data_IF_639908169161
#
_entry.id   IF_639908169161
#
_cell.length_a   1.000
_cell.length_b   1.000
_cell.length_c   1.000
_cell.angle_alpha   90.00
_cell.angle_beta   90.00
_cell.angle_gamma   90.00
#
_symmetry.space_group_name_H-M   'P 1'
#
loop_
_entity.id
_entity.type
_entity.pdbx_description
1 polymer ?
#
# COMPACT_ATOMS: atom_id res chain seq x y z
N UNK A 1 55.57 26.84 -67.07
CA UNK A 1 54.78 27.60 -66.02
C UNK A 1 53.51 26.91 -66.22
N UNK A 2 53.70 25.75 -64.73
CA UNK A 2 51.90 25.59 -64.64
C UNK A 2 51.84 25.79 -63.46
N UNK A 3 50.97 26.76 -63.38
CA UNK A 3 50.03 27.25 -61.76
C UNK A 3 49.05 26.13 -61.22
N UNK A 4 49.26 25.49 -59.90
CA UNK A 4 48.21 24.97 -59.47
C UNK A 4 48.00 25.78 -58.56
N UNK A 5 46.51 25.31 -58.88
CA UNK A 5 45.44 26.41 -58.27
C UNK A 5 45.02 25.21 -56.39
N UNK A 6 45.28 25.40 -55.37
CA UNK A 6 45.01 24.70 -54.15
C UNK A 6 43.51 25.48 -54.34
N UNK A 7 42.46 24.16 -54.07
CA UNK A 7 41.15 24.84 -53.65
C UNK A 7 41.38 23.98 -51.81
N UNK A 8 41.37 24.86 -50.81
CA UNK A 8 40.93 24.53 -49.63
C UNK A 8 39.54 24.18 -49.51
N UNK A 9 38.74 22.99 -48.81
CA UNK A 9 37.89 22.31 -49.00
C UNK A 9 38.04 22.42 -47.43
N UNK A 10 37.26 23.62 -46.68
CA UNK A 10 37.01 24.02 -45.57
C UNK A 10 35.54 22.88 -44.89
N UNK A 11 35.53 21.71 -44.08
CA UNK A 11 34.59 20.89 -43.93
C UNK A 11 34.27 21.41 -42.45
N UNK A 12 32.64 22.31 -42.73
CA UNK A 12 32.15 22.63 -41.51
C UNK A 12 31.64 21.54 -41.00
N UNK A 13 32.16 21.50 -39.69
CA UNK A 13 31.61 20.21 -38.48
C UNK A 13 30.84 21.14 -37.65
N UNK A 14 29.35 20.76 -38.24
CA UNK A 14 28.46 20.95 -37.58
C UNK A 14 28.28 20.36 -36.21
N UNK A 15 28.07 20.42 -35.12
CA UNK A 15 28.08 19.91 -34.40
C UNK A 15 26.37 18.81 -34.34
N UNK A 16 26.80 17.88 -34.48
CA UNK A 16 25.12 16.69 -34.36
C UNK A 16 25.22 16.73 -32.97
N UNK A 17 23.73 17.96 -32.64
CA UNK A 17 23.09 17.45 -31.36
C UNK A 17 22.29 15.93 -31.48
N UNK A 18 23.45 15.13 -31.14
CA UNK A 18 22.41 13.65 -31.04
C UNK A 18 21.13 14.27 -29.99
N UNK A 19 19.85 14.20 -30.73
CA UNK A 19 18.69 14.31 -29.70
C UNK A 19 18.93 12.74 -29.33
N UNK A 20 19.21 12.47 -27.84
CA UNK A 20 18.72 11.30 -27.39
C UNK A 20 17.36 11.25 -27.47
N UNK A 21 16.94 10.23 -28.23
CA UNK A 21 15.76 9.85 -28.00
C UNK A 21 15.54 9.29 -26.29
N UNK A 22 14.67 10.20 -25.74
CA UNK A 22 14.54 9.39 -24.60
C UNK A 22 13.34 8.73 -24.73
N UNK A 23 13.77 7.32 -24.55
CA UNK A 23 13.44 5.94 -24.29
C UNK A 23 12.75 6.39 -23.48
N UNK A 24 11.53 6.10 -23.38
CA UNK A 24 10.21 6.35 -22.43
C UNK A 24 10.22 5.43 -21.95
N UNK A 25 10.81 5.87 -20.52
CA UNK A 25 10.54 5.00 -19.62
C UNK A 25 9.39 4.11 -19.27
N UNK A 26 9.51 3.21 -19.15
CA UNK A 26 7.71 2.27 -18.58
C UNK A 26 8.38 1.45 -17.44
N UNK A 27 7.71 2.17 -16.36
CA UNK A 27 7.79 1.63 -14.93
C UNK A 27 6.30 1.00 -14.65
N UNK A 28 6.10 -0.38 -14.60
CA UNK A 28 5.19 -1.00 -14.08
C UNK A 28 5.11 -1.23 -13.04
N UNK A 29 3.91 -1.37 -11.90
CA UNK A 29 3.98 -1.17 -10.51
C UNK A 29 2.33 -2.41 -10.67
N UNK A 30 2.95 -3.65 -9.88
CA UNK A 30 1.97 -4.25 -9.65
C UNK A 30 1.54 -3.90 -8.20
N UNK A 31 0.17 -3.86 -8.07
CA UNK A 31 -1.21 -3.69 -7.43
C UNK A 31 -2.12 -4.73 -7.37
N UNK A 32 -2.88 -4.62 -6.34
CA UNK A 32 -3.87 -5.77 -6.08
C UNK A 32 -5.62 -4.97 -5.74
N UNK A 33 -6.70 -5.17 -6.43
CA UNK A 33 -7.90 -4.63 -6.15
C UNK A 33 -7.72 -3.10 -7.46
N UNK A 34 -9.38 -3.24 -7.89
CA UNK A 34 -9.75 -2.00 -9.08
C UNK A 34 -9.55 -0.18 -8.33
N UNK A 35 -9.29 -0.54 -7.09
CA UNK A 35 -9.10 1.18 -6.32
C UNK A 35 -7.90 1.86 -6.72
N UNK A 36 -6.58 0.74 -7.24
CA UNK A 36 -5.76 1.20 -7.15
C UNK A 36 -5.15 1.86 -8.75
N UNK A 37 -6.02 2.02 -9.72
CA UNK A 37 -6.43 2.42 -10.93
C UNK A 37 -6.67 4.06 -10.75
N UNK A 38 -7.93 4.01 -9.62
CA UNK A 38 -8.24 5.41 -9.52
C UNK A 38 -6.94 6.12 -8.83
N UNK A 39 -6.30 5.79 -7.36
CA UNK A 39 -5.59 6.50 -6.92
C UNK A 39 -4.28 6.32 -7.59
N UNK A 40 -3.60 5.76 -8.81
CA UNK A 40 -2.36 5.87 -9.33
C UNK A 40 -2.76 6.57 -10.16
N UNK A 41 -3.82 7.18 -10.75
CA UNK A 41 -4.19 7.94 -11.94
C UNK A 41 -3.46 8.84 -11.83
N UNK A 42 -3.77 10.26 -10.68
CA UNK A 42 -3.41 11.64 -10.73
C UNK A 42 -1.33 11.37 -10.94
N UNK A 43 -1.15 10.71 -10.18
CA UNK A 43 0.65 10.36 -10.41
C UNK A 43 0.83 10.10 -11.39
N UNK A 44 0.15 9.09 -12.52
CA UNK A 44 0.62 8.82 -13.89
C UNK A 44 0.60 9.85 -14.68
N UNK A 45 -0.74 10.51 -14.43
CA UNK A 45 -0.83 11.91 -15.40
C UNK A 45 0.74 13.05 -15.14
N UNK A 46 1.06 12.66 -14.14
CA UNK A 46 2.24 14.17 -13.13
C UNK A 46 3.72 13.42 -13.61
N UNK A 47 3.81 12.35 -13.37
CA UNK A 47 5.16 11.48 -14.37
C UNK A 47 5.16 11.86 -15.88
N UNK A 48 3.89 11.65 -16.45
CA UNK A 48 4.08 11.41 -17.78
C UNK A 48 4.04 12.96 -18.53
N UNK A 49 4.20 13.76 -17.75
CA UNK A 49 4.47 15.28 -18.18
C UNK A 49 6.56 15.63 -18.16
N UNK A 50 7.01 14.56 -17.31
CA UNK A 50 8.62 14.34 -16.88
C UNK A 50 9.05 13.23 -18.01
N UNK A 51 8.28 12.65 -18.57
CA UNK A 51 8.24 11.18 -19.72
C UNK A 51 8.16 10.05 -19.36
N UNK A 52 7.72 10.29 -18.39
CA UNK A 52 8.24 8.81 -17.45
C UNK A 52 6.57 8.05 -17.40
N UNK A 53 6.44 6.87 -18.25
CA UNK A 53 5.26 5.95 -18.08
C UNK A 53 5.09 5.06 -17.75
N UNK A 54 4.08 5.38 -16.45
CA UNK A 54 3.56 4.53 -15.63
C UNK A 54 2.73 3.59 -15.53
N UNK A 55 2.54 2.21 -15.66
CA UNK A 55 1.23 1.17 -16.30
C UNK A 55 1.17 0.34 -14.69
N UNK A 56 -0.37 0.35 -14.16
CA UNK A 56 -0.36 -0.54 -13.07
C UNK A 56 -0.67 -2.15 -14.05
N UNK A 57 -0.16 -3.08 -13.17
CA UNK A 57 -0.15 -4.16 -13.33
C UNK A 57 -1.44 -5.35 -12.16
N UNK A 58 -2.42 -5.50 -12.49
CA UNK A 58 -3.44 -5.41 -11.70
C UNK A 58 -3.06 -7.25 -11.24
N UNK A 59 -3.01 -7.35 -10.49
CA UNK A 59 -2.74 -8.94 -9.51
C UNK A 59 -4.31 -9.25 -8.87
N UNK A 60 -4.49 -10.56 -9.35
CA UNK A 60 -5.99 -11.25 -8.43
C UNK A 60 -5.99 -11.46 -7.01
N UNK A 61 -4.46 -11.73 -6.62
CA UNK A 61 -4.23 -12.10 -4.86
C UNK A 61 -3.07 -11.83 -4.86
N UNK A 62 -2.53 -11.61 -3.55
CA UNK A 62 -1.33 -11.21 -2.69
C UNK A 62 -0.30 -12.10 -3.06
N UNK A 63 -0.78 -12.84 -3.48
CA UNK A 63 1.02 -13.95 -3.66
C UNK A 63 1.50 -14.14 -4.74
N UNK A 64 0.80 -13.14 -5.62
CA UNK A 64 1.57 -12.78 -6.98
C UNK A 64 2.73 -12.08 -7.22
N UNK A 65 2.31 -10.56 -6.58
CA UNK A 65 3.18 -9.43 -6.99
C UNK A 65 4.38 -9.84 -6.78
N UNK A 66 4.96 -10.04 -5.53
CA UNK A 66 6.10 -10.18 -5.41
C UNK A 66 7.29 -10.98 -6.07
N UNK A 67 6.46 -12.37 -6.40
CA UNK A 67 7.32 -13.07 -7.19
C UNK A 67 7.37 -12.24 -8.71
N UNK A 68 6.64 -11.26 -9.49
CA UNK A 68 6.65 -11.32 -10.54
C UNK A 68 7.63 -9.62 -10.68
N UNK A 69 7.79 -9.06 -9.25
CA UNK A 69 8.78 -8.34 -9.09
C UNK A 69 10.04 -8.70 -8.87
N UNK A 70 10.24 -9.63 -8.18
CA UNK A 70 11.76 -11.00 -8.21
C UNK A 70 12.42 -11.16 -9.73
N UNK A 71 11.11 -11.88 -10.59
CA UNK A 71 11.76 -12.26 -11.21
C UNK A 71 11.63 -11.30 -12.60
N UNK A 72 11.43 -9.90 -12.46
CA UNK A 72 11.32 -8.96 -13.07
C UNK A 72 10.47 -8.47 -14.49
N UNK A 73 9.58 -9.25 -13.91
CA UNK A 73 7.96 -9.14 -14.91
C UNK A 73 7.49 -7.37 -14.70
N UNK A 74 7.80 -7.20 -13.80
CA UNK A 74 7.49 -5.25 -13.35
C UNK A 74 8.66 -4.79 -12.18
N UNK A 75 8.62 -3.46 -12.29
CA UNK A 75 9.06 -2.53 -11.76
C UNK A 75 9.57 -2.58 -10.52
N UNK A 76 8.06 -1.83 -10.18
CA UNK A 76 7.94 -1.65 -8.66
C UNK A 76 6.57 -2.86 -8.29
N UNK A 77 6.32 -2.90 -6.72
CA UNK A 77 5.06 -3.02 -6.56
C UNK A 77 4.53 -2.43 -5.44
N UNK A 78 3.42 -2.04 -5.17
CA UNK A 78 2.11 -1.16 -4.22
C UNK A 78 0.97 -1.82 -3.92
N UNK A 79 1.02 -2.75 -3.12
CA UNK A 79 0.12 -3.38 -2.37
C UNK A 79 -0.37 -3.99 -1.21
N UNK A 80 0.99 -3.92 -0.61
CA UNK A 80 1.27 -5.02 0.61
C UNK A 80 2.11 -4.19 2.22
N UNK A 81 1.83 -4.22 3.39
CA UNK A 81 1.93 -3.58 4.27
C UNK A 81 3.61 -4.54 4.46
N UNK A 82 4.43 -3.61 5.81
CA UNK A 82 5.83 -4.32 6.13
C UNK A 82 5.49 -5.74 6.67
N UNK A 83 4.50 -6.15 7.26
CA UNK A 83 4.75 -7.47 7.83
C UNK A 83 4.37 -8.15 6.86
N UNK A 84 3.28 -8.42 5.60
CA UNK A 84 3.28 -9.19 4.37
C UNK A 84 4.55 -9.25 3.85
N UNK A 85 5.40 -8.20 3.70
CA UNK A 85 6.43 -8.21 2.75
C UNK A 85 7.46 -8.47 3.40
N UNK A 86 7.55 -8.35 4.57
CA UNK A 86 8.48 -9.16 5.63
C UNK A 86 8.55 -10.81 5.29
N UNK A 87 7.87 -11.16 5.65
CA UNK A 87 7.20 -12.35 5.61
C UNK A 87 7.38 -13.00 4.13
N UNK A 88 7.06 -12.78 3.18
CA UNK A 88 6.48 -13.44 2.24
C UNK A 88 8.27 -13.45 1.55
N UNK A 89 8.83 -12.25 1.66
CA UNK A 89 9.98 -12.63 0.75
C UNK A 89 10.90 -12.92 1.15
N UNK A 90 11.03 -13.20 2.97
CA UNK A 90 12.08 -13.89 3.73
C UNK A 90 11.67 -15.17 2.92
N UNK A 91 10.44 -16.13 3.47
CA UNK A 91 9.99 -17.18 2.87
C UNK A 91 10.31 -17.99 1.61
N UNK A 92 9.82 -16.93 0.61
CA UNK A 92 10.71 -17.46 -0.92
C UNK A 92 12.13 -16.84 -1.09
N UNK A 93 12.83 -16.24 -0.52
CA UNK A 93 14.19 -15.86 -0.85
C UNK A 93 14.18 -14.98 -1.46
N UNK A 94 13.04 -13.65 -1.45
CA UNK A 94 13.35 -12.58 -2.52
C UNK A 94 13.78 -11.94 -2.55
N UNK A 95 14.87 -11.20 -3.17
CA UNK A 95 15.88 -9.87 -3.30
C UNK A 95 15.13 -8.88 -3.19
N UNK A 96 13.94 -8.32 -2.43
CA UNK A 96 13.69 -7.44 -2.83
C UNK A 96 13.35 -5.81 -1.55
N UNK A 97 13.43 -4.71 -1.79
CA UNK A 97 14.02 -3.77 -0.90
C UNK A 97 12.82 -2.72 -0.74
N UNK A 98 12.54 -2.05 0.18
CA UNK A 98 11.03 -1.03 0.36
C UNK A 98 11.94 0.07 -0.21
N UNK A 99 11.17 0.66 -0.89
CA UNK A 99 11.42 1.75 -1.47
C UNK A 99 10.92 3.10 -1.33
N UNK A 100 9.64 3.33 -0.75
CA UNK A 100 9.41 4.00 0.25
C UNK A 100 7.93 3.53 1.18
N UNK A 101 7.46 4.43 2.38
CA UNK A 101 6.35 4.36 2.77
C UNK A 101 5.09 5.01 2.27
N UNK A 102 4.03 4.21 2.43
CA UNK A 102 2.63 5.41 1.81
C UNK A 102 1.92 6.01 2.52
N UNK A 103 0.81 5.00 3.25
CA UNK A 103 -0.29 4.65 4.27
C UNK A 103 -0.66 3.72 4.77
N UNK A 104 -1.24 3.82 5.60
CA UNK A 104 -2.26 2.47 6.35
C UNK A 104 -3.25 2.55 5.87
N UNK A 105 -3.99 1.17 5.47
CA UNK A 105 -5.15 1.03 5.02
C UNK A 105 -5.82 0.27 5.95
N UNK A 106 -7.04 0.46 6.71
CA UNK A 106 -7.48 0.00 7.66
C UNK A 106 -8.25 -1.82 7.17
N UNK A 107 -8.76 -2.16 8.42
CA UNK A 107 -8.78 -3.54 8.18
C UNK A 107 -10.10 -3.53 9.17
N UNK A 108 -11.00 -3.74 8.69
CA UNK A 108 -12.61 -3.91 9.38
C UNK A 108 -13.49 -5.04 9.59
N UNK A 109 -14.19 -5.06 10.11
CA UNK A 109 -15.12 -5.79 10.71
C UNK A 109 -16.52 -5.50 10.09
N UNK A 110 -16.99 -6.04 9.08
CA UNK A 110 -18.18 -5.96 7.93
C UNK A 110 -19.28 -7.19 8.60
N UNK A 111 -20.71 -6.71 8.42
CA UNK A 111 -21.82 -7.63 8.27
C UNK A 111 -22.97 -7.22 7.76
N UNK A 112 -23.37 -8.13 7.14
CA UNK A 112 -25.18 -8.06 6.41
C UNK A 112 -26.02 -8.63 7.19
N UNK A 113 -25.98 -8.90 8.36
CA UNK A 113 -26.83 -10.28 9.60
C UNK A 113 -26.98 -8.83 10.70
N UNK A 114 -25.91 -8.35 11.13
CA UNK A 114 -25.87 -7.45 12.49
C UNK A 114 -25.47 -5.97 12.07
N UNK A 115 -26.28 -4.99 12.76
CA UNK A 115 -26.20 -3.42 12.30
C UNK A 115 -24.83 -3.10 13.18
N UNK A 116 -24.35 -3.72 14.86
CA UNK A 116 -23.49 -3.22 15.68
C UNK A 116 -22.65 -4.38 16.05
N UNK A 117 -21.36 -4.14 16.77
CA UNK A 117 -21.03 -4.91 16.80
C UNK A 117 -21.21 -6.12 18.52
N UNK A 118 -21.86 -5.06 19.16
CA UNK A 118 -22.95 -5.36 20.13
C UNK A 118 -24.14 -6.20 20.25
N UNK A 119 -24.71 -6.35 18.79
CA UNK A 119 -25.36 -7.11 18.22
C UNK A 119 -24.91 -8.11 17.81
N UNK A 120 -23.76 -8.40 17.20
CA UNK A 120 -23.07 -9.44 16.86
C UNK A 120 -22.61 -10.39 18.43
N UNK A 121 -21.97 -9.36 19.43
CA UNK A 121 -21.72 -10.19 20.67
C UNK A 121 -22.90 -10.82 21.24
N UNK A 122 -23.48 -10.25 21.04
CA UNK A 122 -25.37 -11.01 21.54
C UNK A 122 -25.32 -11.92 21.40
N UNK A 123 -25.15 -12.09 19.82
CA UNK A 123 -25.70 -13.06 19.52
C UNK A 123 -24.54 -14.46 19.46
N UNK A 124 -23.51 -14.40 20.66
CA UNK A 124 -22.53 -15.57 20.82
C UNK A 124 -22.94 -16.00 22.02
N UNK A 125 -24.09 -15.48 23.07
CA UNK A 125 -24.68 -16.38 23.95
C UNK A 125 -25.93 -17.51 23.48
N UNK A 126 -25.76 -17.07 22.14
CA UNK A 126 -27.02 -18.64 21.49
C UNK A 126 -26.53 -19.42 21.14
N UNK A 127 -24.87 -19.13 20.14
CA UNK A 127 -24.43 -19.72 19.44
C UNK A 127 -22.52 -19.40 19.33
N UNK A 128 -21.91 -19.92 18.06
CA UNK A 128 -20.70 -19.61 17.73
C UNK A 128 -21.07 -18.75 16.46
N UNK A 129 -20.97 -17.36 15.94
CA UNK A 129 -21.53 -16.76 14.56
C UNK A 129 -19.97 -16.84 13.98
N UNK A 130 -20.11 -17.50 12.96
CA UNK A 130 -19.17 -17.96 11.79
C UNK A 130 -18.23 -16.75 11.15
N UNK A 131 -17.27 -15.63 11.39
CA UNK A 131 -16.61 -14.95 10.46
C UNK A 131 -15.87 -15.15 9.75
N UNK A 132 -15.50 -14.76 8.70
CA UNK A 132 -14.92 -15.03 7.30
C UNK A 132 -13.52 -14.40 7.81
N UNK A 133 -12.21 -14.67 7.35
CA UNK A 133 -11.36 -13.90 7.84
C UNK A 133 -10.23 -14.28 6.65
N UNK A 134 -9.12 -13.41 6.39
CA UNK A 134 -7.79 -13.97 5.22
C UNK A 134 -7.14 -15.05 6.04
N UNK A 135 -6.49 -15.97 5.19
CA UNK A 135 -5.80 -17.17 5.33
C UNK A 135 -4.10 -17.11 5.33
N UNK A 136 -3.89 -15.82 4.84
CA UNK A 136 -2.40 -15.86 4.63
C UNK A 136 -1.97 -15.16 6.22
N UNK A 137 -0.83 -15.51 6.51
CA UNK A 137 -0.12 -15.55 8.13
C UNK A 137 -0.36 -14.37 8.46
N UNK A 138 0.04 -13.39 7.80
CA UNK A 138 -0.55 -11.70 8.45
C UNK A 138 -1.24 -11.02 8.12
N UNK A 139 -1.90 -11.39 7.36
CA UNK A 139 -3.14 -10.60 7.65
C UNK A 139 -4.61 -11.51 8.31
N UNK A 140 -4.29 -12.82 8.43
CA UNK A 140 -4.82 -13.78 9.11
C UNK A 140 -4.57 -13.36 10.87
N UNK A 141 -3.68 -13.45 11.37
CA UNK A 141 -2.77 -12.58 12.34
C UNK A 141 -3.40 -10.90 13.12
N UNK A 142 -3.26 -10.47 11.64
CA UNK A 142 -4.29 -8.73 11.60
C UNK A 142 -5.39 -9.03 12.07
N UNK A 143 -6.52 -10.08 11.38
CA UNK A 143 -7.86 -9.72 11.70
C UNK A 143 -7.82 -10.89 13.25
N UNK A 144 -7.22 -11.74 13.70
CA UNK A 144 -7.19 -11.77 14.81
C UNK A 144 -6.70 -10.78 16.22
N UNK A 145 -6.08 -9.61 15.79
CA UNK A 145 -6.17 -8.35 16.38
C UNK A 145 -7.36 -7.46 16.60
N UNK A 146 -7.84 -7.33 15.10
CA UNK A 146 -9.20 -6.66 14.95
C UNK A 146 -10.30 -7.42 15.83
N UNK A 147 -10.40 -8.69 16.11
CA UNK A 147 -10.76 -9.68 16.78
C UNK A 147 -10.90 -9.47 17.45
N UNK A 148 -9.56 -9.48 18.26
CA UNK A 148 -9.82 -9.10 19.90
C UNK A 148 -9.91 -8.17 20.05
N UNK A 149 -10.11 -6.86 20.43
CA UNK A 149 -10.57 -5.70 20.30
C UNK A 149 -11.93 -5.17 19.87
N UNK A 150 -12.34 -5.66 19.06
CA UNK A 150 -13.69 -6.19 19.06
C UNK A 150 -14.44 -7.16 20.08
N UNK A 151 -13.42 -7.65 21.45
CA UNK A 151 -14.53 -8.62 22.33
C UNK A 151 -15.08 -10.04 22.01
N UNK A 152 -14.53 -10.20 20.36
CA UNK A 152 -15.02 -11.78 19.69
C UNK A 152 -13.80 -12.81 20.13
N UNK A 153 -12.67 -12.60 20.60
CA UNK A 153 -11.88 -13.89 20.87
C UNK A 153 -10.85 -13.28 21.74
N UNK A 154 -10.09 -14.09 22.50
CA UNK A 154 -8.89 -13.85 23.30
C UNK A 154 -7.89 -14.10 22.61
N UNK A 155 -6.24 -13.46 23.05
CA UNK A 155 -5.22 -13.68 22.40
C UNK A 155 -4.17 -14.11 23.88
N UNK A 156 -3.46 -14.99 24.09
CA UNK A 156 -2.12 -15.25 24.74
C UNK A 156 -1.25 -14.35 24.28
N UNK A 157 0.30 -14.76 24.88
CA UNK A 157 1.32 -14.03 24.48
C UNK A 157 2.03 -14.73 23.21
N UNK A 158 2.10 -13.41 21.74
CA UNK A 158 3.02 -13.66 20.78
C UNK A 158 3.83 -12.73 20.62
N UNK A 159 4.57 -13.14 19.89
CA UNK A 159 5.78 -12.16 19.38
C UNK A 159 5.27 -11.58 17.79
N UNK A 160 5.54 -10.54 17.10
CA UNK A 160 4.70 -9.93 16.08
C UNK A 160 3.67 -9.87 15.38
N UNK A 161 3.04 -10.61 14.87
CA UNK A 161 1.80 -11.05 14.15
C UNK A 161 1.11 -12.37 15.01
N UNK A 162 0.13 -12.41 15.46
CA UNK A 162 -0.79 -13.44 16.23
C UNK A 162 -0.81 -14.67 15.04
N UNK A 163 -0.71 -15.84 15.97
CA UNK A 163 -1.48 -17.10 15.05
C UNK A 163 -2.80 -17.77 15.93
N UNK A 164 -3.44 -18.61 14.91
CA UNK A 164 -4.30 -19.02 15.22
C UNK A 164 -3.87 -19.82 17.02
N UNK A 165 -2.64 -20.57 17.20
CA UNK A 165 -2.15 -21.05 18.49
C UNK A 165 -1.81 -20.22 19.60
N UNK A 166 -1.94 -19.08 19.37
CA UNK A 166 -2.00 -17.78 20.72
C UNK A 166 -3.50 -17.29 20.45
N UNK A 167 -4.67 -18.32 20.19
CA UNK A 167 -6.02 -17.87 20.46
C UNK A 167 -6.32 -18.90 22.03
N UNK A 168 -6.43 -18.17 23.07
CA UNK A 168 -6.95 -18.72 24.16
C UNK A 168 -8.36 -18.96 24.45
N UNK A 169 -9.24 -17.95 24.04
CA UNK A 169 -10.74 -18.56 24.01
C UNK A 169 -11.12 -17.47 22.61
N UNK A 170 -12.47 -18.20 22.16
CA UNK A 170 -13.13 -17.80 21.16
C UNK A 170 -14.37 -17.90 21.46
N UNK A 171 -15.08 -17.01 21.30
CA UNK A 171 -16.66 -16.96 21.19
C UNK A 171 -16.94 -17.01 19.91
N UNK A 172 -16.10 -16.97 18.73
CA UNK A 172 -16.46 -17.03 17.18
C UNK A 172 -16.32 -18.29 16.44
N UNK A 173 -16.60 -18.60 15.50
CA UNK A 173 -15.97 -19.84 14.67
C UNK A 173 -15.48 -18.86 13.66
N UNK A 174 -13.80 -19.09 13.56
CA UNK A 174 -12.97 -18.39 12.43
C UNK A 174 -13.42 -19.39 10.69
N UNK A 175 -13.22 -18.95 10.28
CA UNK A 175 -13.42 -19.22 8.32
C UNK A 175 -12.84 -18.44 7.80
N UNK A 176 -11.11 -19.16 7.55
CA UNK A 176 -9.91 -18.69 6.73
C UNK A 176 -10.59 -18.93 5.29
N UNK A 177 -10.03 -17.83 4.39
CA UNK A 177 -10.70 -17.83 3.36
C UNK A 177 -9.38 -16.84 2.50
N UNK A 178 -8.55 -16.87 0.92
CA UNK A 178 -8.28 -15.86 0.12
C UNK A 178 -8.71 -14.46 1.03
N UNK A 179 -8.10 -14.07 1.43
CA UNK A 179 -8.32 -12.00 1.41
C UNK A 179 -9.18 -11.85 0.27
N UNK A 180 -9.36 -11.65 -0.60
CA UNK A 180 -9.94 -11.48 -2.30
C UNK A 180 -11.19 -11.95 -1.71
N UNK A 181 -11.42 -12.68 -1.06
CA UNK A 181 -13.07 -13.62 -1.31
C UNK A 181 -13.54 -12.88 0.03
N UNK A 182 -12.82 -12.26 1.40
CA UNK A 182 -13.55 -12.40 2.63
C UNK A 182 -14.85 -11.49 2.09
N UNK A 183 -14.97 -10.49 1.83
CA UNK A 183 -16.10 -9.80 1.03
C UNK A 183 -17.16 -10.43 0.05
N UNK A 184 -16.87 -11.19 -0.93
CA UNK A 184 -17.98 -12.31 -1.30
C UNK A 184 -18.32 -13.69 -0.06
N UNK A 185 -18.15 -14.03 0.62
CA UNK A 185 -18.70 -14.89 1.55
C UNK A 185 -19.27 -14.12 2.95
N UNK A 186 -19.62 -12.85 2.61
CA UNK A 186 -20.14 -11.60 4.09
C UNK A 186 -21.37 -12.01 3.58
N UNK A 187 -22.12 -12.91 2.48
CA UNK A 187 -23.80 -13.02 2.62
C UNK A 187 -23.86 -14.71 2.93
N UNK A 188 -22.69 -15.11 3.37
CA UNK A 188 -22.47 -16.64 3.17
C UNK A 188 -22.73 -16.99 5.44
N UNK A 189 -21.92 -15.79 6.02
CA UNK A 189 -21.37 -16.34 6.97
C UNK A 189 -22.15 -14.84 8.22
N UNK A 190 -21.52 -15.15 9.01
CA UNK A 190 -22.27 -13.81 10.41
C UNK A 190 -21.31 -12.72 9.94
N UNK A 191 -20.30 -12.59 9.83
CA UNK A 191 -19.54 -11.20 9.40
C UNK A 191 -18.05 -11.49 9.00
N UNK A 192 -17.48 -10.46 8.87
CA UNK A 192 -16.29 -10.87 7.55
C UNK A 192 -14.95 -9.69 8.43
N UNK A 193 -14.33 -10.34 8.63
CA UNK A 193 -12.73 -8.92 8.64
C UNK A 193 -12.20 -8.81 7.13
N UNK A 194 -12.04 -7.57 6.48
CA UNK A 194 -12.23 -7.59 4.77
C UNK A 194 -10.69 -6.37 5.22
N UNK A 195 -9.81 -7.02 4.53
CA UNK A 195 -8.58 -5.80 3.87
C UNK A 195 -9.16 -4.50 3.36
N UNK A 196 -8.72 -2.97 3.49
CA UNK A 196 -9.48 -2.10 3.29
C UNK A 196 -9.25 -1.76 1.68
N UNK A 197 -7.96 -2.38 0.84
CA UNK A 197 -8.26 -2.63 -0.25
C UNK A 197 -9.33 -3.18 -1.01
N UNK A 198 -9.52 -4.43 -0.91
CA UNK A 198 -11.15 -5.15 -0.89
C UNK A 198 -12.16 -4.29 -1.31
N UNK A 199 -12.06 -4.15 0.41
CA UNK A 199 -13.13 -3.39 0.49
C UNK A 199 -13.79 -2.26 -0.11
N UNK A 200 -12.79 -1.33 -0.07
CA UNK A 200 -12.61 -0.27 -1.46
C UNK A 200 -12.83 -0.75 -3.06
N UNK A 201 -12.02 -1.42 -3.31
CA UNK A 201 -12.49 -2.27 -4.26
C UNK A 201 -13.70 -2.72 -5.11
N UNK A 202 -14.66 -3.33 -3.85
CA UNK A 202 -15.42 -3.74 -3.84
C UNK A 202 -16.86 -2.15 -3.80
N UNK A 203 -16.56 -1.25 -3.82
CA UNK A 203 -17.13 0.03 -3.18
C UNK A 203 -17.70 -0.32 -1.66
N UNK A 204 -17.55 -1.19 -0.90
CA UNK A 204 -18.35 -0.86 0.59
C UNK A 204 -17.87 0.93 0.85
N UNK A 205 -19.05 0.93 1.31
CA UNK A 205 -18.90 2.58 2.52
C UNK A 205 -17.72 1.97 3.69
N UNK A 206 -16.61 2.84 3.74
CA UNK A 206 -15.74 3.13 4.71
C UNK A 206 -16.80 3.11 6.58
N UNK A 207 -17.71 3.67 6.46
CA UNK A 207 -18.65 4.49 7.80
C UNK A 207 -19.45 2.62 7.70
N UNK A 208 -19.47 1.72 6.95
CA UNK A 208 -20.59 0.76 6.88
C UNK A 208 -19.76 -0.63 8.09
N UNK A 209 -18.81 -0.52 8.30
CA UNK A 209 -18.18 -1.49 9.47
C UNK A 209 -18.90 -1.59 10.55
N UNK A 210 -19.06 -2.24 10.98
CA UNK A 210 -19.61 -2.60 12.65
C UNK A 210 -18.61 -2.72 13.66
N UNK A 211 -17.14 -2.98 13.46
CA UNK A 211 -16.43 -2.68 14.16
C UNK A 211 -14.72 -2.00 13.22
N UNK A 212 -13.87 -0.82 13.84
CA UNK A 212 -13.08 -0.41 13.36
C UNK A 212 -11.59 -0.94 13.28
N UNK A 213 -10.73 -0.82 12.77
CA UNK A 213 -9.27 -1.43 13.53
C UNK A 213 -8.64 -0.32 14.04
N UNK A 214 -8.41 -0.34 15.34
CA UNK A 214 -7.39 0.96 15.84
C UNK A 214 -5.77 1.20 15.35
N UNK A 215 -5.40 1.94 14.66
CA UNK A 215 -4.11 1.87 14.06
C UNK A 215 -3.47 2.40 15.14
N UNK A 216 -1.92 2.25 14.99
CA UNK A 216 -1.40 2.71 16.08
C UNK A 216 -0.18 2.99 14.83
N UNK A 217 -0.11 4.45 14.76
CA UNK A 217 0.98 4.94 13.66
C UNK A 217 2.29 5.23 14.15
N UNK A 218 2.78 4.47 15.17
CA UNK A 218 4.06 4.36 16.11
C UNK A 218 4.81 3.01 15.58
N UNK A 219 3.96 1.74 15.20
CA UNK A 219 4.15 0.80 14.70
C UNK A 219 4.09 0.72 13.15
N UNK A 220 5.14 0.70 12.37
CA UNK A 220 5.08 0.54 11.19
C UNK A 220 4.75 -0.83 10.35
N UNK A 221 4.90 -1.70 11.00
CA UNK A 221 4.32 -3.01 11.20
C UNK A 221 2.96 -3.16 9.57
N UNK A 222 2.22 -2.17 9.79
CA UNK A 222 0.70 -2.37 8.67
C UNK A 222 1.00 -1.20 7.87
N UNK A 223 1.94 -0.49 7.65
CA UNK A 223 1.86 0.49 6.81
C UNK A 223 2.50 -0.12 5.13
N UNK A 224 1.18 0.34 4.59
CA UNK A 224 1.74 0.00 3.51
C UNK A 224 2.75 0.71 2.17
N UNK A 225 3.89 -0.04 1.63
CA UNK A 225 4.69 0.67 0.84
C UNK A 225 4.49 0.41 -0.39
N UNK A 226 5.89 0.79 -1.10
CA UNK A 226 6.46 0.80 -2.44
C UNK A 226 7.76 0.01 -2.47
N UNK A 227 7.47 -1.59 -2.83
CA UNK A 227 8.88 -2.12 -3.17
C UNK A 227 9.51 -2.41 -4.40
N UNK A 228 10.68 -2.98 -4.50
CA UNK A 228 11.20 -2.90 -5.37
C UNK A 228 12.39 -4.10 -5.07
N UNK A 229 13.37 -4.25 -6.34
CA UNK A 229 14.35 -5.20 -6.58
C UNK A 229 15.53 -4.65 -5.81
N UNK A 230 16.12 -5.72 -4.71
CA UNK A 230 17.25 -4.62 -3.58
C UNK A 230 18.60 -3.91 -4.84
N UNK A 231 18.55 -4.45 -5.87
CA UNK A 231 19.66 -4.39 -7.21
C UNK A 231 19.15 -2.97 -7.62
N UNK A 232 17.69 -2.65 -7.69
CA UNK A 232 17.28 -1.46 -8.09
C UNK A 232 16.67 0.07 -7.05
N UNK A 233 17.31 -0.41 -5.91
CA UNK A 233 17.11 0.60 -4.96
C UNK A 233 17.72 2.24 -4.99
N UNK A 234 18.70 1.95 -6.22
CA UNK A 234 19.35 3.44 -6.46
C UNK A 234 18.68 4.12 -7.56
N UNK A 235 17.86 3.48 -8.44
CA UNK A 235 16.83 3.87 -9.53
C UNK A 235 16.29 4.95 -8.87
N UNK A 236 16.86 6.27 -9.80
CA UNK A 236 16.47 7.59 -10.03
C UNK A 236 14.98 7.59 -10.20
N UNK A 237 14.69 7.00 -11.25
CA UNK A 237 12.96 6.97 -12.08
C UNK A 237 11.89 6.04 -11.02
N UNK A 238 12.50 4.92 -10.45
CA UNK A 238 11.60 4.57 -9.16
C UNK A 238 11.82 5.44 -8.16
N UNK A 239 12.59 5.93 -7.72
CA UNK A 239 12.33 7.27 -6.29
C UNK A 239 11.89 7.99 -6.92
N UNK A 240 11.52 8.52 -8.13
CA UNK A 240 10.89 9.77 -8.58
C UNK A 240 9.45 9.51 -8.59
N UNK A 241 9.05 8.20 -8.90
CA UNK A 241 8.07 7.56 -9.23
C UNK A 241 7.02 7.28 -7.83
N UNK A 242 7.83 7.00 -6.75
CA UNK A 242 7.30 6.97 -5.29
C UNK A 242 7.50 8.37 -4.77
N UNK A 243 8.21 8.95 -4.87
CA UNK A 243 7.75 10.20 -4.76
C UNK A 243 6.70 11.24 -5.14
N UNK A 244 6.18 11.31 -6.15
CA UNK A 244 5.17 11.83 -6.64
C UNK A 244 3.65 10.92 -6.40
N UNK A 245 4.07 9.61 -6.38
CA UNK A 245 2.60 9.17 -5.54
C UNK A 245 2.55 9.42 -4.30
N UNK A 246 3.52 9.78 -3.42
CA UNK A 246 3.53 9.99 -2.16
C UNK A 246 3.54 11.79 -2.20
N UNK A 247 2.68 11.93 -2.42
CA UNK A 247 2.27 13.64 -2.36
C UNK A 247 0.67 14.02 -2.50
N UNK A 248 0.89 15.28 -2.51
CA UNK A 248 -0.29 16.25 -2.75
C UNK A 248 -1.89 15.79 -4.02
N UNK A 249 -0.74 14.77 -4.83
CA UNK A 249 -1.79 14.66 -5.85
C UNK A 249 -2.32 13.34 -5.65
N UNK A 250 -1.75 12.10 -4.75
CA UNK A 250 -2.32 11.12 -3.86
C UNK A 250 -3.76 11.63 -3.21
N UNK A 251 -3.37 12.32 -2.04
CA UNK A 251 -3.89 12.89 -1.33
C UNK A 251 -5.04 13.69 -1.20
N UNK A 252 -5.07 14.36 -2.58
CA UNK A 252 -6.39 14.64 -2.64
C UNK A 252 -7.48 13.43 -3.68
N UNK A 253 -6.81 12.71 -4.20
CA UNK A 253 -7.19 11.16 -4.48
C UNK A 253 -8.18 10.39 -3.11
N UNK A 254 -7.23 10.35 -2.54
CA UNK A 254 -7.73 9.82 -1.15
C UNK A 254 -8.68 10.56 -0.57
N UNK A 255 -8.75 12.06 -0.24
CA UNK A 255 -9.41 12.63 0.55
C UNK A 255 -10.71 13.02 -0.37
N UNK A 256 -10.77 13.30 -1.66
CA UNK A 256 -12.50 12.58 -2.56
C UNK A 256 -12.71 10.92 -2.89
N UNK A 257 -12.36 10.75 -2.94
CA UNK A 257 -12.93 9.13 -3.22
C UNK A 257 -12.66 8.17 -2.08
N UNK A 258 -11.57 8.16 -1.05
CA UNK A 258 -11.52 7.31 -0.29
C UNK A 258 -11.06 7.38 1.26
N UNK A 259 -11.92 8.70 1.34
CA UNK A 259 -12.13 9.12 2.72
C UNK A 259 -12.56 7.99 4.04
N UNK A 260 -12.05 8.07 4.81
CA UNK A 260 -12.31 7.17 6.17
C UNK A 260 -10.92 5.63 5.46
N UNK A 261 -10.92 5.11 4.94
CA UNK A 261 -10.01 4.06 4.72
C UNK A 261 -8.64 3.92 4.25
N UNK A 262 -7.91 5.77 4.85
CA UNK A 262 -6.21 5.52 4.61
C UNK A 262 -6.26 6.27 5.70
N UNK A 263 -5.29 6.53 5.86
CA UNK A 263 -4.03 7.26 6.87
C UNK A 263 -3.01 7.32 6.10
N UNK A 264 -2.36 8.71 5.48
CA UNK A 264 -1.34 8.84 4.89
C UNK A 264 -0.21 9.25 5.69
N UNK A 265 0.99 8.62 5.90
CA UNK A 265 2.20 8.61 6.59
C UNK A 265 3.39 9.71 6.17
N UNK A 266 2.89 10.48 4.73
CA UNK A 266 3.85 11.73 4.61
C UNK A 266 3.00 13.02 4.49
N UNK A 267 2.08 13.06 4.95
CA UNK A 267 1.30 14.08 5.51
C UNK A 267 1.48 14.29 7.46
N UNK A 268 1.94 13.07 7.95
CA UNK A 268 2.26 13.56 9.31
C UNK A 268 3.88 13.73 9.16
N UNK A 269 5.03 13.45 8.75
CA UNK A 269 5.83 14.06 8.73
C UNK A 269 5.89 15.42 8.03
N UNK A 270 5.24 15.65 7.30
CA UNK A 270 5.32 17.38 6.82
C UNK A 270 4.20 18.22 8.10
N UNK A 271 3.72 17.78 9.18
CA UNK A 271 3.11 18.12 10.37
C UNK A 271 4.38 18.90 11.35
N UNK A 272 5.18 17.38 11.41
CA UNK A 272 6.03 17.39 12.45
C UNK A 272 7.12 18.61 11.82
N UNK A 273 7.55 18.56 10.91
CA UNK A 273 8.80 19.79 10.18
C UNK A 273 8.15 21.00 10.07
N UNK A 274 6.35 21.12 10.36
CA UNK A 274 6.29 22.36 10.56
C UNK A 274 5.56 23.04 11.34
N UNK A 275 5.82 21.72 12.48
CA UNK A 275 5.66 22.48 13.85
C UNK A 275 7.24 22.66 14.61
N UNK A 276 7.80 22.12 14.16
CA UNK A 276 9.46 22.29 14.85
C UNK A 276 10.52 23.87 13.68
N UNK A 277 9.87 23.99 12.58
CA UNK A 277 10.17 25.20 12.29
C UNK A 277 8.72 26.39 12.66
N UNK A 278 7.86 26.69 13.40
CA UNK A 278 7.00 27.29 14.05
C UNK A 278 8.06 27.78 15.86
N UNK A 279 8.66 26.93 15.80
CA UNK A 279 8.96 26.82 17.38
C UNK A 279 10.55 27.71 17.62
N UNK A 280 11.09 27.29 15.71
CA UNK A 280 12.56 27.86 16.30
C UNK A 280 12.60 29.68 15.81
N UNK A 281 11.03 29.88 14.80
CA UNK A 281 10.90 31.37 14.57
C UNK A 281 10.36 31.85 15.70
N UNK A 282 9.91 31.45 16.91
CA UNK A 282 8.99 31.92 18.17
C UNK A 282 10.67 32.20 19.34
N UNK A 283 11.47 31.85 18.92
CA UNK A 283 12.51 31.56 20.43
C UNK A 283 13.74 32.52 19.48
N UNK A 284 14.11 33.12 18.26
CA UNK A 284 14.74 34.16 18.06
C UNK A 284 14.34 35.62 18.10
N UNK A 285 12.92 36.11 18.56
CA UNK A 285 12.50 37.06 18.77
C UNK A 285 12.24 38.17 20.52
N UNK A 286 12.83 37.04 21.48
CA UNK A 286 12.62 37.42 23.01
C UNK A 286 13.81 37.60 23.45
N UNK A 287 15.37 37.88 22.10
CA UNK A 287 16.68 38.05 23.16
C UNK A 287 16.83 39.71 21.86
N UNK A 288 16.05 40.74 22.41
CA UNK A 288 16.21 42.18 21.77
C UNK A 288 15.93 43.91 22.87
#
# INVERSE_FOLDING_TARGET
>A
MKRILAVLLAALLLPVYALADSENTVVRVGVTGAFYDDLWQPAIEELAKEGITVETAQFSDFSLPNNALNSGDIELNAFQHHAYFNNDATSNGYDLSVLADTFVITMNLYSEKYDTIEDLVAATESGKPTVAVPNDATNYGRALLVLRDAGLLELGEYDGTPLEENITSSKIELYPVNASMTYQYLSDVDAAVINGNYAASYGVDPDSGIFYENIDLSDDKFTCLIACRTADLDNETYKRVAEVFCSEVTSKVVEEKFNGFFKLVWEEDTAEDAADTETEVTSETTEG
#
